data_IF_731688247187
#
_entry.id   IF_731688247187
#
_cell.length_a   1.000
_cell.length_b   1.000
_cell.length_c   1.000
_cell.angle_alpha   90.00
_cell.angle_beta   90.00
_cell.angle_gamma   90.00
#
_symmetry.space_group_name_H-M   'P 1'
#
loop_
_entity.id
_entity.type
_entity.pdbx_description
1 polymer ?
#
# COMPACT_ATOMS: atom_id res chain seq x y z
N UNK A 1 14.30 33.97 -7.46
CA UNK A 1 14.40 32.53 -6.84
C UNK A 1 14.25 31.71 -8.04
N UNK A 2 15.15 30.44 -7.88
CA UNK A 2 15.44 29.07 -8.56
C UNK A 2 13.75 28.62 -8.37
N UNK A 3 12.80 28.42 -9.34
CA UNK A 3 11.71 27.71 -8.60
C UNK A 3 12.24 26.31 -8.97
N UNK A 4 12.59 25.83 -7.62
CA UNK A 4 12.76 24.31 -7.89
C UNK A 4 11.44 23.88 -7.44
N UNK A 5 11.02 22.73 -8.19
CA UNK A 5 10.04 22.18 -7.72
C UNK A 5 10.49 20.76 -7.93
N UNK A 6 10.21 20.15 -6.95
CA UNK A 6 10.34 18.61 -6.76
C UNK A 6 8.91 18.09 -6.75
N UNK A 7 8.88 16.69 -7.42
CA UNK A 7 7.63 16.08 -7.30
C UNK A 7 7.30 14.12 -8.03
N UNK A 8 6.56 13.64 -7.20
CA UNK A 8 6.92 12.47 -7.46
C UNK A 8 5.09 11.34 -6.78
N UNK A 9 5.18 10.32 -7.37
CA UNK A 9 3.91 9.70 -7.30
C UNK A 9 4.26 8.99 -6.19
N UNK A 10 3.64 8.63 -4.81
CA UNK A 10 3.50 7.50 -3.71
C UNK A 10 2.88 6.68 -4.28
N UNK A 11 3.54 5.58 -4.67
CA UNK A 11 2.92 4.54 -5.05
C UNK A 11 2.13 3.83 -4.22
N UNK A 12 0.89 3.03 -4.29
CA UNK A 12 0.39 2.27 -3.24
C UNK A 12 1.29 0.81 -2.62
N UNK A 13 0.62 0.76 -2.02
CA UNK A 13 1.85 -0.90 -1.19
C UNK A 13 0.61 -2.08 -1.07
N UNK A 14 0.42 -2.71 -2.26
CA UNK A 14 -0.48 -4.34 -2.01
C UNK A 14 0.68 -5.14 -1.55
N UNK A 15 -0.34 -5.75 -0.45
CA UNK A 15 0.04 -7.18 0.00
C UNK A 15 -0.42 -8.41 -1.15
N UNK A 16 0.84 -8.74 -1.37
CA UNK A 16 0.08 -10.13 -2.54
C UNK A 16 -0.05 -11.70 -2.17
N UNK A 17 0.61 -11.08 -0.56
CA UNK A 17 -0.20 -12.58 0.38
C UNK A 17 0.22 -11.67 1.88
N UNK A 18 -0.30 -12.08 2.97
CA UNK A 18 -0.28 -11.20 4.39
C UNK A 18 -0.32 -12.60 5.22
N UNK A 19 0.71 -13.30 5.93
CA UNK A 19 0.80 -13.89 6.72
C UNK A 19 0.89 -13.30 8.14
N UNK A 20 -0.37 -13.87 9.36
CA UNK A 20 0.38 -13.39 10.25
C UNK A 20 0.82 -14.67 11.20
N UNK A 21 2.38 -14.32 11.60
CA UNK A 21 2.95 -15.62 12.11
C UNK A 21 3.25 -15.87 13.80
N UNK A 22 2.54 -14.65 14.38
CA UNK A 22 2.40 -14.48 15.85
C UNK A 22 2.22 -13.49 16.53
N UNK A 23 1.62 -13.21 17.72
CA UNK A 23 1.32 -12.63 18.52
C UNK A 23 2.03 -11.59 19.44
N UNK A 24 3.07 -10.29 19.53
CA UNK A 24 4.16 -9.89 20.41
C UNK A 24 3.32 -9.52 21.69
N UNK A 25 4.22 -8.99 22.65
CA UNK A 25 3.72 -8.93 24.26
C UNK A 25 3.53 -7.53 24.14
N UNK A 26 4.06 -6.57 23.28
CA UNK A 26 3.75 -5.39 22.52
C UNK A 26 2.32 -5.16 22.26
N UNK A 27 1.74 -6.22 21.79
CA UNK A 27 0.20 -6.24 21.18
C UNK A 27 0.35 -5.96 19.58
N UNK A 28 1.45 -5.57 19.03
CA UNK A 28 1.48 -6.30 17.32
C UNK A 28 1.70 -7.53 16.77
N UNK A 29 1.40 -7.98 15.81
CA UNK A 29 1.54 -9.18 15.35
C UNK A 29 2.71 -8.90 14.21
N UNK A 30 3.86 -10.01 14.35
CA UNK A 30 4.57 -10.62 13.84
C UNK A 30 3.77 -11.10 12.48
N UNK A 31 4.82 -10.16 11.21
CA UNK A 31 3.94 -10.60 9.90
C UNK A 31 5.00 -10.81 9.32
N UNK A 32 4.47 -11.73 7.83
CA UNK A 32 5.29 -12.16 6.55
C UNK A 32 4.39 -11.99 5.46
N UNK A 33 5.10 -11.06 4.55
CA UNK A 33 4.10 -10.95 3.69
C UNK A 33 5.12 -10.33 2.21
N UNK A 34 4.69 -10.52 1.10
CA UNK A 34 5.13 -10.02 -0.21
C UNK A 34 4.31 -9.30 -1.05
N UNK A 35 4.95 -7.67 -0.96
CA UNK A 35 4.91 -6.88 -1.07
C UNK A 35 5.04 -6.49 -2.51
N UNK A 36 4.08 -5.52 -3.59
CA UNK A 36 4.18 -4.64 -4.36
C UNK A 36 3.77 -3.44 -4.44
N UNK A 37 4.33 -2.83 -5.70
CA UNK A 37 4.10 -1.16 -5.58
C UNK A 37 3.59 -0.63 -7.35
N UNK A 38 2.35 -1.27 -7.45
CA UNK A 38 1.94 -0.68 -8.86
C UNK A 38 2.38 0.94 -9.14
N UNK A 39 1.91 1.38 -10.19
CA UNK A 39 1.80 2.68 -10.49
C UNK A 39 1.08 3.11 -10.43
N UNK A 40 0.38 3.36 -9.12
CA UNK A 40 -0.50 4.01 -8.79
C UNK A 40 -0.75 4.71 -7.32
N UNK A 41 -0.92 5.65 -7.30
CA UNK A 41 -0.34 6.47 -6.43
C UNK A 41 -1.20 7.94 -6.17
N UNK A 42 -0.60 8.56 -5.01
CA UNK A 42 -0.82 10.43 -4.65
C UNK A 42 -0.13 10.97 -5.10
N UNK A 43 -0.26 11.43 -5.90
CA UNK A 43 1.02 13.12 -6.71
C UNK A 43 0.84 14.02 -5.51
N UNK A 44 2.05 13.94 -5.35
CA UNK A 44 3.36 14.99 -4.40
C UNK A 44 4.29 15.88 -4.99
N UNK A 45 3.98 17.46 -4.75
CA UNK A 45 4.52 18.38 -5.31
C UNK A 45 5.03 19.19 -3.80
N UNK A 46 6.72 19.57 -4.14
CA UNK A 46 7.22 20.56 -2.61
C UNK A 46 7.91 21.48 -3.32
N UNK A 47 7.85 22.48 -2.68
CA UNK A 47 8.45 23.58 -2.96
C UNK A 47 8.70 24.07 -2.06
N UNK A 48 10.23 24.92 -1.76
CA UNK A 48 10.45 25.44 -1.33
C UNK A 48 9.65 26.99 -0.75
N UNK A 49 9.56 27.07 0.89
CA UNK A 49 8.86 28.06 1.95
C UNK A 49 9.87 28.38 3.38
N UNK A 50 9.30 29.40 3.43
CA UNK A 50 10.02 29.87 4.99
C UNK A 50 8.87 28.90 6.36
N UNK A 51 8.11 28.35 6.28
CA UNK A 51 7.09 27.11 6.89
C UNK A 51 6.64 26.00 6.32
N UNK A 52 6.57 25.11 7.24
CA UNK A 52 5.90 24.25 6.28
C UNK A 52 4.29 24.53 6.30
N UNK A 53 3.99 23.98 4.87
CA UNK A 53 2.44 24.18 4.92
C UNK A 53 1.90 22.54 3.92
N UNK A 54 1.24 21.88 4.21
CA UNK A 54 0.21 21.16 3.60
C UNK A 54 -0.85 21.83 3.14
N UNK A 55 -1.42 21.66 1.73
CA UNK A 55 -2.09 21.94 0.92
C UNK A 55 -3.13 20.37 0.47
N UNK A 56 -4.02 19.59 0.62
CA UNK A 56 -4.92 19.02 -0.13
C UNK A 56 -5.54 18.92 -0.74
N UNK A 57 -5.92 18.52 -2.08
CA UNK A 57 -6.24 18.46 -3.30
C UNK A 57 -6.72 17.37 -3.98
N UNK A 58 -7.36 17.13 -4.61
CA UNK A 58 -8.14 15.94 -5.31
C UNK A 58 -9.37 15.08 -4.59
N UNK A 59 -9.77 13.96 -5.54
CA UNK A 59 -11.82 13.53 -5.40
C UNK A 59 -11.40 13.54 -3.67
N UNK A 60 -10.54 12.74 -2.71
CA UNK A 60 -10.54 12.39 -1.91
C UNK A 60 -10.25 13.06 -0.65
N UNK A 61 -10.17 14.10 -1.00
CA UNK A 61 -9.24 15.22 0.08
C UNK A 61 -10.39 15.57 1.23
N UNK A 62 -11.92 15.44 1.13
CA UNK A 62 -12.55 15.79 2.27
C UNK A 62 -12.19 14.35 3.34
N UNK A 63 -11.74 13.64 2.70
CA UNK A 63 -11.74 12.46 4.11
C UNK A 63 -10.55 12.33 5.03
N UNK A 64 -9.50 13.83 4.54
CA UNK A 64 -8.61 13.78 5.61
C UNK A 64 -8.23 14.77 6.38
N UNK A 65 -7.99 14.61 7.52
CA UNK A 65 -7.75 15.34 8.59
C UNK A 65 -6.27 16.25 8.08
N UNK A 66 -6.11 17.29 8.17
CA UNK A 66 -4.33 18.15 7.86
C UNK A 66 -4.05 18.36 9.71
N UNK A 67 -4.52 18.48 10.46
CA UNK A 67 -3.67 18.47 11.86
C UNK A 67 -3.16 17.13 11.86
N UNK A 68 -3.55 15.87 11.73
CA UNK A 68 -3.14 14.35 12.60
C UNK A 68 -2.41 13.70 10.93
N UNK A 69 -2.26 14.80 9.89
CA UNK A 69 -1.22 14.15 8.82
C UNK A 69 0.27 13.01 8.30
N UNK A 70 0.18 12.27 8.48
CA UNK A 70 1.32 11.56 8.80
C UNK A 70 2.91 12.51 7.60
N UNK A 71 2.09 12.93 6.63
CA UNK A 71 3.06 14.02 5.95
C UNK A 71 3.94 15.46 7.03
N UNK A 72 2.88 16.08 7.58
CA UNK A 72 3.34 16.79 8.63
C UNK A 72 4.35 16.15 9.83
N UNK A 73 3.87 15.14 10.06
CA UNK A 73 4.54 14.19 11.34
C UNK A 73 5.91 13.94 10.56
N UNK A 74 5.70 13.53 9.18
CA UNK A 74 7.34 13.29 8.80
C UNK A 74 8.36 14.55 8.47
N UNK A 75 7.51 15.45 7.76
CA UNK A 75 8.24 16.52 7.93
C UNK A 75 9.21 17.05 9.08
N UNK A 76 8.72 16.73 10.38
CA UNK A 76 8.83 16.97 11.60
C UNK A 76 10.21 16.22 12.29
N UNK A 77 10.69 15.23 11.68
CA UNK A 77 11.78 14.31 11.80
C UNK A 77 13.02 14.67 11.33
N UNK A 78 13.19 16.06 10.36
CA UNK A 78 14.07 16.73 10.46
C UNK A 78 14.37 17.59 11.58
N UNK A 79 14.82 17.54 12.62
CA UNK A 79 15.05 18.20 14.04
C UNK A 79 15.47 19.27 13.71
N UNK A 80 17.16 19.52 12.88
CA UNK A 80 17.79 20.72 13.10
C UNK A 80 17.37 21.34 11.97
N UNK A 81 16.64 21.19 10.37
CA UNK A 81 16.31 21.43 9.95
C UNK A 81 15.33 23.13 9.91
N UNK A 82 15.13 24.21 9.94
CA UNK A 82 15.25 25.45 9.76
C UNK A 82 14.31 25.82 8.82
N UNK A 83 14.60 25.24 7.34
CA UNK A 83 13.60 26.03 6.22
C UNK A 83 12.55 24.87 5.93
N UNK A 84 11.85 25.84 5.32
CA UNK A 84 10.21 25.36 5.17
C UNK A 84 10.09 24.77 3.97
N UNK A 85 8.76 24.26 3.91
CA UNK A 85 8.12 23.34 2.05
C UNK A 85 6.82 23.65 1.79
N UNK A 86 6.29 24.26 1.22
CA UNK A 86 4.99 24.11 0.70
C UNK A 86 4.76 22.62 0.14
N UNK A 87 3.92 22.14 0.51
CA UNK A 87 3.67 20.70 -0.06
C UNK A 87 2.60 20.50 -0.53
N UNK A 88 2.45 19.86 -1.36
CA UNK A 88 1.05 19.55 -2.66
C UNK A 88 0.65 18.71 -2.53
N UNK A 89 -0.21 18.19 -1.96
CA UNK A 89 -0.75 16.57 -1.82
C UNK A 89 -2.22 16.20 -2.83
N UNK A 90 -2.04 15.59 -4.19
CA UNK A 90 -3.06 15.60 -4.35
C UNK A 90 -3.57 13.71 -4.42
N UNK A 91 -4.66 13.64 -3.54
CA UNK A 91 -4.94 12.48 -3.20
C UNK A 91 -6.28 11.88 -4.02
N UNK A 92 -5.82 10.74 -4.15
CA UNK A 92 -6.35 10.35 -5.32
C UNK A 92 -6.69 8.15 -5.17
N UNK A 93 -5.97 8.26 -3.92
CA UNK A 93 -6.14 6.84 -3.53
C UNK A 93 -6.89 7.11 -2.00
N UNK A 94 -7.84 6.01 -2.34
CA UNK A 94 -8.72 5.63 -1.13
C UNK A 94 -8.35 6.04 0.66
N UNK A 95 -9.03 5.92 1.13
CA UNK A 95 -8.07 5.78 2.80
C UNK A 95 -8.79 4.80 3.15
N UNK A 96 -7.76 4.35 4.36
CA UNK A 96 -8.24 2.86 5.31
C UNK A 96 -8.48 2.09 4.33
N UNK A 97 -7.90 1.62 3.46
CA UNK A 97 -8.29 0.71 2.31
C UNK A 97 -7.09 -0.20 1.86
N UNK A 98 -6.67 -0.40 2.97
CA UNK A 98 -5.36 -1.59 2.74
C UNK A 98 -4.25 -1.49 1.88
N UNK A 99 -4.26 -0.11 1.25
CA UNK A 99 -3.30 0.57 0.69
C UNK A 99 -1.76 0.69 1.07
N UNK A 100 -1.50 1.35 2.26
CA UNK A 100 -1.00 1.85 2.76
C UNK A 100 -0.35 2.94 2.13
N UNK A 101 -1.21 4.03 1.65
CA UNK A 101 -1.67 5.53 1.21
C UNK A 101 -0.54 6.46 2.15
N UNK A 102 -1.29 6.44 2.87
CA UNK A 102 -0.60 7.94 4.29
C UNK A 102 0.95 7.21 4.35
N UNK A 103 1.61 6.23 4.86
CA UNK A 103 2.82 5.25 4.87
C UNK A 103 3.75 5.79 3.44
N UNK A 104 3.05 5.10 2.39
CA UNK A 104 3.36 5.64 1.48
C UNK A 104 4.07 7.63 0.69
N UNK A 105 2.71 8.09 1.18
CA UNK A 105 2.72 9.61 0.96
C UNK A 105 3.73 10.25 2.46
N UNK A 106 4.17 9.75 3.38
CA UNK A 106 4.92 9.92 4.63
C UNK A 106 6.16 9.68 3.90
N UNK A 107 6.32 8.70 3.08
CA UNK A 107 8.16 7.59 2.56
C UNK A 107 8.37 9.01 1.47
N UNK A 108 7.59 9.02 0.66
CA UNK A 108 8.15 10.40 -0.45
C UNK A 108 8.33 11.40 -0.20
N UNK A 109 7.30 11.89 0.90
CA UNK A 109 7.57 13.32 1.39
C UNK A 109 8.94 13.51 2.08
N UNK A 110 9.38 12.38 3.03
CA UNK A 110 10.94 12.67 3.55
C UNK A 110 11.74 12.52 2.53
N UNK A 111 11.75 11.35 1.35
CA UNK A 111 12.89 11.51 0.00
C UNK A 111 12.95 13.04 -0.67
N UNK A 112 11.91 13.47 -0.91
CA UNK A 112 11.62 15.04 -1.07
C UNK A 112 12.27 15.91 -0.87
N UNK A 113 11.93 16.10 0.81
CA UNK A 113 12.57 17.19 1.98
C UNK A 113 13.81 17.01 2.16
N UNK A 114 14.26 15.80 2.28
CA UNK A 114 15.96 15.21 2.34
C UNK A 114 16.47 16.09 1.02
N UNK A 115 15.96 15.37 -0.38
CA UNK A 115 16.47 16.29 -1.25
C UNK A 115 16.70 17.94 -1.87
N UNK A 116 15.66 18.40 -0.98
CA UNK A 116 15.04 19.80 -1.24
C UNK A 116 16.06 20.68 -0.58
N UNK A 117 16.45 19.86 0.95
CA UNK A 117 17.25 20.99 2.03
C UNK A 117 18.26 20.13 2.29
N UNK A 118 18.84 19.30 1.17
CA UNK A 118 19.93 18.70 0.88
C UNK A 118 21.03 18.33 2.46
N UNK A 119 19.84 17.35 3.23
CA UNK A 119 20.14 16.62 4.32
C UNK A 119 20.11 15.29 4.37
N UNK A 120 20.47 14.25 4.87
CA UNK A 120 19.96 13.21 5.25
C UNK A 120 19.04 12.82 5.29
N UNK A 121 18.15 11.43 5.07
CA UNK A 121 17.27 11.09 5.70
C UNK A 121 17.16 11.00 7.54
N UNK A 122 16.36 10.91 7.58
CA UNK A 122 15.99 10.27 9.31
C UNK A 122 16.29 9.21 9.34
N UNK A 123 16.45 9.08 10.90
CA UNK A 123 16.68 7.47 11.52
C UNK A 123 15.93 6.53 11.01
N UNK A 124 15.97 5.42 10.37
CA UNK A 124 15.37 4.71 10.30
C UNK A 124 14.24 3.97 11.86
N UNK A 125 14.77 4.14 12.77
CA UNK A 125 13.96 4.14 13.92
C UNK A 125 13.30 5.03 14.16
N UNK A 126 13.29 6.32 13.90
CA UNK A 126 11.97 7.59 13.76
C UNK A 126 11.39 7.29 12.36
N UNK A 127 11.56 6.89 11.67
CA UNK A 127 10.98 6.80 10.66
C UNK A 127 10.07 5.35 11.03
N UNK A 128 9.83 4.07 11.23
CA UNK A 128 9.60 3.42 12.29
C UNK A 128 8.55 4.12 13.37
N UNK A 129 8.82 4.37 14.24
CA UNK A 129 8.03 4.89 15.15
C UNK A 129 7.06 5.99 14.52
N UNK A 130 7.49 6.54 13.39
CA UNK A 130 5.72 7.34 12.70
C UNK A 130 5.03 6.55 12.01
N UNK A 131 5.72 5.25 11.65
CA UNK A 131 4.74 4.42 11.43
C UNK A 131 5.66 2.85 10.58
N UNK A 132 5.06 1.93 10.92
CA UNK A 132 5.90 0.56 10.67
C UNK A 132 6.20 0.15 8.93
N UNK A 133 4.95 1.01 8.65
CA UNK A 133 4.55 0.73 6.73
C UNK A 133 5.59 1.43 6.35
N UNK A 134 6.10 2.71 6.97
CA UNK A 134 6.71 3.83 5.99
C UNK A 134 7.93 3.15 5.91
N UNK A 135 9.13 2.27 6.12
CA UNK A 135 10.27 2.10 5.62
C UNK A 135 9.92 1.00 4.39
N UNK A 136 8.86 0.23 4.05
CA UNK A 136 8.45 -0.82 3.09
C UNK A 136 8.68 0.12 1.78
N UNK A 137 7.72 1.27 2.08
CA UNK A 137 7.24 2.38 1.22
C UNK A 137 8.84 3.25 0.75
N UNK A 138 9.09 3.14 1.52
CA UNK A 138 10.37 3.73 0.68
C UNK A 138 11.57 2.81 -0.83
N UNK A 139 11.16 2.40 -0.60
CA UNK A 139 11.41 1.38 -2.51
C UNK A 139 10.45 1.22 -3.13
N UNK A 140 10.57 0.93 -4.34
CA UNK A 140 8.92 0.54 -4.75
C UNK A 140 9.18 -0.60 -5.61
N UNK A 141 10.43 -1.62 -5.52
CA UNK A 141 10.79 -3.18 -5.99
C UNK A 141 9.93 -3.93 -5.47
N UNK A 142 9.68 -5.22 -5.75
CA UNK A 142 8.88 -6.45 -5.20
C UNK A 142 9.67 -6.35 -3.67
N UNK A 143 9.45 -6.69 -2.55
CA UNK A 143 9.54 -6.84 -1.02
C UNK A 143 9.03 -7.96 -0.06
N UNK A 144 9.94 -8.59 0.68
CA UNK A 144 9.34 -9.27 1.73
C UNK A 144 9.85 -8.37 2.81
N UNK A 145 8.07 -8.36 3.40
CA UNK A 145 8.08 -7.48 4.50
C UNK A 145 8.08 -8.46 5.52
N UNK A 146 8.69 -8.13 6.86
CA UNK A 146 8.40 -9.19 7.66
C UNK A 146 8.77 -8.08 9.36
N UNK A 147 8.47 -8.73 10.73
CA UNK A 147 7.95 -8.17 11.81
C UNK A 147 7.02 -7.43 11.85
N UNK A 148 7.04 -6.47 12.56
CA UNK A 148 5.64 -5.30 12.77
C UNK A 148 5.82 -4.94 11.12
N UNK A 149 6.49 -5.06 9.92
CA UNK A 149 6.66 -3.90 8.91
C UNK A 149 7.74 -3.29 8.62
N UNK A 150 8.75 -3.67 9.53
CA UNK A 150 9.80 -3.04 9.54
C UNK A 150 11.19 -3.70 9.10
N UNK A 151 11.17 -4.86 8.84
CA UNK A 151 12.00 -5.94 8.22
C UNK A 151 11.56 -6.04 7.12
N UNK A 152 12.53 -5.49 5.76
CA UNK A 152 12.34 -5.78 4.39
C UNK A 152 13.27 -6.05 3.52
N UNK A 153 13.31 -7.12 2.87
CA UNK A 153 14.27 -7.80 1.94
C UNK A 153 13.88 -7.78 0.51
N UNK A 154 14.82 -7.56 -0.54
CA UNK A 154 14.43 -7.53 -1.95
C UNK A 154 14.03 -8.82 -2.51
N UNK A 155 13.00 -9.27 -2.98
CA UNK A 155 12.87 -10.33 -3.93
C UNK A 155 12.87 -9.97 -5.40
N UNK A 156 13.87 -10.95 -5.67
CA UNK A 156 14.14 -10.77 -7.27
C UNK A 156 13.23 -11.66 -7.96
N UNK A 157 12.61 -10.92 -8.94
CA UNK A 157 11.43 -11.35 -10.03
C UNK A 157 11.84 -10.75 -11.67
N UNK A 158 11.84 -11.69 -12.33
CA UNK A 158 11.71 -11.52 -13.81
C UNK A 158 10.62 -11.72 -14.37
N UNK A 159 9.43 -11.60 -13.92
CA UNK A 159 8.35 -11.23 -14.45
C UNK A 159 7.54 -10.01 -14.40
N UNK A 160 6.21 -9.81 -14.52
CA UNK A 160 5.22 -8.87 -14.50
C UNK A 160 4.02 -9.32 -14.58
N UNK A 161 3.31 -8.32 -14.04
CA UNK A 161 1.76 -8.86 -13.89
C UNK A 161 1.09 -7.91 -14.01
N UNK A 162 -0.01 -7.91 -14.85
CA UNK A 162 -1.37 -6.49 -14.52
C UNK A 162 -2.31 -6.84 -13.00
N UNK A 163 -2.59 -5.53 -12.60
CA UNK A 163 -3.29 -5.90 -11.15
C UNK A 163 -4.37 -5.06 -11.23
N UNK A 164 -5.41 -5.26 -11.34
CA UNK A 164 -6.62 -4.45 -11.20
C UNK A 164 -7.04 -4.51 -9.96
N UNK A 165 -7.39 -3.03 -9.17
CA UNK A 165 -7.42 -2.86 -7.71
C UNK A 165 -8.75 -2.24 -7.72
N UNK A 166 -9.82 -2.59 -7.04
CA UNK A 166 -11.07 -2.47 -6.81
C UNK A 166 -11.55 -2.04 -5.21
N UNK A 167 -11.96 -0.91 -4.71
CA UNK A 167 -12.24 -0.66 -3.67
C UNK A 167 -13.23 0.08 -3.80
N UNK A 168 -15.05 -0.63 -2.85
CA UNK A 168 -16.13 -0.14 -2.56
C UNK A 168 -16.54 0.93 -2.23
N UNK A 169 -15.21 1.35 -1.34
CA UNK A 169 -16.05 2.65 -0.21
C UNK A 169 -15.89 1.76 1.38
N UNK A 170 -15.88 1.12 1.28
CA UNK A 170 -15.72 0.23 2.80
C UNK A 170 -14.31 0.61 3.57
N UNK A 171 -14.75 1.28 4.84
CA UNK A 171 -13.16 1.68 5.42
C UNK A 171 -13.39 0.02 6.57
N UNK A 172 -11.90 -0.05 6.18
CA UNK A 172 -11.51 -0.66 7.37
C UNK A 172 -10.89 -0.90 8.44
N UNK A 173 -11.19 -0.31 9.62
CA UNK A 173 -10.07 -0.14 10.58
C UNK A 173 -9.46 -0.91 10.91
N UNK A 174 -7.76 -1.19 10.39
CA UNK A 174 -6.71 -2.20 10.67
C UNK A 174 -6.74 -2.69 12.02
N UNK A 175 -6.53 -1.91 12.92
CA UNK A 175 -6.46 -2.22 14.30
C UNK A 175 -7.71 -3.04 14.91
N UNK A 176 -8.58 -2.89 14.26
CA UNK A 176 -10.27 -3.81 14.96
C UNK A 176 -10.09 -5.02 14.04
N UNK A 177 -9.63 -5.43 12.51
CA UNK A 177 -9.29 -6.54 12.04
C UNK A 177 -8.08 -7.61 12.77
N UNK A 178 -6.77 -6.95 12.95
CA UNK A 178 -6.17 -7.41 14.20
C UNK A 178 -6.79 -7.96 15.37
N UNK A 179 -7.46 -7.21 15.55
CA UNK A 179 -7.75 -7.64 16.94
C UNK A 179 -8.74 -8.83 17.09
N UNK A 180 -9.20 -8.61 15.99
CA UNK A 180 -10.40 -9.85 15.66
C UNK A 180 -9.90 -10.90 15.62
N UNK A 181 -8.40 -11.12 14.76
CA UNK A 181 -7.74 -12.39 14.44
C UNK A 181 -7.21 -13.09 15.56
N UNK A 182 -7.95 -14.69 15.58
CA UNK A 182 -7.62 -15.58 16.44
C UNK A 182 -6.02 -15.90 16.24
N UNK A 183 -5.07 -16.32 17.35
CA UNK A 183 -4.40 -17.57 17.12
C UNK A 183 -4.21 -18.17 16.63
N UNK A 184 -5.67 -19.20 16.34
CA UNK A 184 -5.96 -20.40 15.43
C UNK A 184 -5.66 -20.35 13.95
N UNK A 185 -5.70 -18.86 13.56
CA UNK A 185 -5.74 -18.29 12.17
C UNK A 185 -4.24 -17.74 11.73
N UNK A 186 -3.48 -18.02 12.74
CA UNK A 186 -2.13 -17.82 12.50
C UNK A 186 -1.11 -18.67 11.14
N UNK A 187 -0.21 -17.93 10.42
CA UNK A 187 0.30 -19.17 9.19
C UNK A 187 1.64 -19.18 9.99
N UNK A 188 2.21 -20.11 9.10
CA UNK A 188 4.09 -20.32 9.40
C UNK A 188 4.52 -19.78 8.61
N UNK A 189 5.55 -19.19 8.79
CA UNK A 189 6.94 -18.74 8.36
C UNK A 189 7.22 -19.83 6.74
N UNK A 190 7.30 -18.84 5.49
CA UNK A 190 6.98 -19.42 4.77
C UNK A 190 8.88 -19.24 3.66
N UNK A 191 9.28 -19.97 2.94
CA UNK A 191 10.31 -20.04 2.13
C UNK A 191 9.98 -19.49 0.61
N UNK A 192 9.73 -18.37 0.51
CA UNK A 192 10.13 -17.53 -0.70
C UNK A 192 10.54 -18.67 -1.93
N UNK A 193 10.54 -19.30 -3.09
CA UNK A 193 11.44 -19.88 -3.83
C UNK A 193 11.80 -18.91 -4.58
N UNK A 194 12.71 -19.27 -5.78
CA UNK A 194 13.37 -17.93 -6.73
C UNK A 194 11.95 -18.26 -7.91
N UNK A 195 12.16 -16.80 -8.13
CA UNK A 195 10.94 -16.09 -8.53
C UNK A 195 11.50 -15.95 -10.21
N UNK A 196 11.37 -17.00 -10.86
CA UNK A 196 12.38 -16.68 -12.24
C UNK A 196 11.39 -16.16 -13.38
N UNK A 197 10.08 -16.41 -13.06
CA UNK A 197 8.73 -15.76 -14.21
C UNK A 197 7.72 -15.52 -13.47
N UNK A 198 6.77 -14.74 -14.34
CA UNK A 198 5.28 -15.02 -13.98
C UNK A 198 4.70 -16.27 -13.21
N UNK A 199 4.78 -17.28 -14.01
CA UNK A 199 4.30 -18.60 -13.49
C UNK A 199 4.61 -19.24 -11.90
N UNK A 200 5.84 -19.24 -12.05
CA UNK A 200 6.81 -19.65 -10.65
C UNK A 200 5.93 -18.55 -9.34
N UNK A 201 6.27 -16.99 -9.79
CA UNK A 201 5.30 -16.31 -8.72
C UNK A 201 3.88 -16.30 -8.80
N UNK A 202 2.87 -16.86 -9.74
CA UNK A 202 1.33 -16.95 -9.63
C UNK A 202 1.58 -18.69 -9.30
N UNK A 203 2.30 -19.58 -9.15
CA UNK A 203 2.59 -20.99 -8.35
C UNK A 203 2.69 -20.39 -6.78
N UNK A 204 3.60 -19.34 -6.70
CA UNK A 204 3.69 -19.20 -5.06
C UNK A 204 2.69 -18.98 -4.31
N UNK A 205 1.97 -17.62 -5.36
CA UNK A 205 1.12 -16.78 -4.86
C UNK A 205 -0.40 -18.12 -4.23
N UNK A 206 -0.52 -18.74 -5.11
CA UNK A 206 -1.59 -19.40 -4.77
C UNK A 206 -1.64 -20.48 -3.73
N UNK A 207 -0.43 -21.05 -3.29
CA UNK A 207 -0.22 -21.49 -1.91
C UNK A 207 -0.36 -20.50 -0.59
N UNK A 208 -0.45 -19.61 -0.78
CA UNK A 208 -0.37 -18.34 -0.02
C UNK A 208 -2.01 -17.90 0.52
N UNK A 209 -1.78 -16.82 1.43
CA UNK A 209 -3.39 -16.32 1.45
C UNK A 209 -3.27 -14.76 2.23
N UNK A 210 -3.93 -14.22 2.26
CA UNK A 210 -4.05 -13.23 3.59
C UNK A 210 -4.87 -13.51 4.96
N UNK A 211 -4.10 -13.77 6.03
CA UNK A 211 -5.08 -13.86 7.28
C UNK A 211 -5.69 -13.42 7.11
N UNK A 212 -5.78 -12.14 7.32
CA UNK A 212 -6.57 -10.84 7.93
C UNK A 212 -8.46 -11.44 6.65
N UNK A 213 -8.33 -11.68 5.55
CA UNK A 213 -8.93 -12.25 4.67
C UNK A 213 -10.71 -12.62 5.45
N UNK A 214 -10.19 -13.49 5.70
CA UNK A 214 -11.66 -14.34 6.88
C UNK A 214 -12.06 -13.28 7.38
N UNK A 215 -11.45 -12.43 8.44
CA UNK A 215 -12.00 -11.45 9.47
C UNK A 215 -12.63 -10.83 9.22
N UNK A 216 -12.11 -10.13 8.00
CA UNK A 216 -12.56 -9.19 7.62
C UNK A 216 -13.88 -9.19 6.87
N UNK A 217 -13.61 -10.07 5.89
CA UNK A 217 -14.97 -10.78 5.24
C UNK A 217 -15.96 -11.12 6.22
N UNK A 218 -16.28 -11.58 7.66
CA UNK A 218 -17.27 -11.57 8.26
C UNK A 218 -17.86 -10.49 8.68
N UNK A 219 -16.75 -9.25 8.96
CA UNK A 219 -17.26 -7.79 9.32
C UNK A 219 -17.92 -7.20 7.91
N UNK A 220 -17.32 -7.27 7.30
CA UNK A 220 -17.86 -6.78 6.04
C UNK A 220 -17.90 -7.40 4.98
N UNK A 221 -19.08 -8.36 4.60
CA UNK A 221 -19.69 -9.49 3.88
C UNK A 221 -19.19 -8.77 2.07
N UNK A 222 -19.21 -7.54 1.82
CA UNK A 222 -19.15 -6.67 1.29
C UNK A 222 -17.54 -7.12 -0.12
N UNK A 223 -16.93 -7.58 0.84
CA UNK A 223 -15.25 -7.49 0.46
C UNK A 223 -15.93 -9.08 0.01
N UNK A 224 -16.21 -10.00 -0.21
CA UNK A 224 -16.40 -11.58 -0.06
C UNK A 224 -17.09 -11.22 -1.91
N UNK A 225 -18.77 -10.44 -1.19
CA UNK A 225 -18.91 -10.37 -3.33
C UNK A 225 -18.12 -9.37 -4.11
N UNK A 226 -17.29 -8.38 -3.37
CA UNK A 226 -15.53 -7.95 -4.61
C UNK A 226 -15.09 -9.14 -5.06
N UNK A 227 -14.76 -9.89 -4.86
CA UNK A 227 -13.56 -11.23 -4.88
C UNK A 227 -14.73 -12.28 -5.83
N UNK A 228 -15.66 -12.70 -5.18
CA UNK A 228 -16.68 -13.64 -6.15
C UNK A 228 -16.43 -12.97 -7.77
N UNK A 229 -16.91 -11.86 -7.71
CA UNK A 229 -16.68 -11.06 -8.93
C UNK A 229 -15.44 -10.73 -9.91
N UNK A 230 -14.39 -10.74 -8.97
CA UNK A 230 -12.92 -11.13 -9.61
C UNK A 230 -12.93 -12.17 -10.76
N UNK A 231 -13.09 -13.70 -9.54
CA UNK A 231 -13.07 -15.02 -10.15
C UNK A 231 -14.18 -15.23 -10.97
N UNK A 232 -14.89 -14.11 -11.28
CA UNK A 232 -16.06 -14.11 -12.71
C UNK A 232 -15.06 -13.65 -13.90
N UNK A 233 -14.15 -12.69 -13.73
CA UNK A 233 -13.54 -12.39 -14.84
C UNK A 233 -12.58 -13.24 -15.61
N UNK A 234 -12.63 -13.36 -16.84
CA UNK A 234 -11.79 -14.32 -17.59
C UNK A 234 -9.86 -13.90 -17.46
N UNK A 235 -9.14 -14.51 -17.41
CA UNK A 235 -7.97 -13.93 -17.09
C UNK A 235 -7.17 -13.82 -15.69
N UNK A 236 -8.49 -14.05 -14.72
CA UNK A 236 -8.21 -13.44 -13.59
C UNK A 236 -7.26 -14.90 -12.87
N UNK A 237 -6.05 -14.91 -12.37
CA UNK A 237 -5.45 -15.87 -11.96
C UNK A 237 -5.37 -16.14 -10.68
N UNK A 238 -5.61 -14.80 -9.31
CA UNK A 238 -5.67 -14.56 -8.25
C UNK A 238 -6.46 -13.48 -8.18
N UNK A 239 -7.42 -13.68 -7.10
CA UNK A 239 -8.52 -12.61 -6.66
C UNK A 239 -7.69 -12.33 -4.82
N UNK A 240 -7.37 -11.46 -4.19
CA UNK A 240 -7.59 -11.12 -3.35
C UNK A 240 -7.55 -9.79 -2.68
N UNK A 241 -7.47 -9.66 -1.28
CA UNK A 241 -8.13 -8.74 -0.13
C UNK A 241 -6.34 -7.87 -0.42
N UNK A 242 -6.13 -6.85 -0.24
CA UNK A 242 -5.13 -6.40 0.28
C UNK A 242 -4.97 -5.68 1.56
N UNK A 243 -4.01 -6.23 2.52
CA UNK A 243 -3.60 -6.07 3.74
C UNK A 243 -5.02 -6.20 4.43
N UNK A 244 -5.18 -4.87 5.44
CA UNK A 244 -6.77 -5.48 6.55
C UNK A 244 -7.82 -4.78 5.24
N UNK A 245 -8.07 -4.37 4.60
CA UNK A 245 -9.04 -4.58 3.47
C UNK A 245 -9.19 -3.08 3.03
N UNK A 246 -10.35 -1.87 2.78
CA UNK A 246 -10.95 -2.96 2.23
C UNK A 246 -10.73 -3.45 0.34
N UNK A 247 -9.53 -2.56 0.15
CA UNK A 247 -9.32 -3.11 -1.41
C UNK A 247 -9.27 -4.69 -1.63
N UNK A 248 -9.80 -5.19 -2.87
CA UNK A 248 -9.59 -6.24 -3.64
C UNK A 248 -8.59 -5.64 -4.54
N UNK A 249 -8.00 -6.86 -4.84
CA UNK A 249 -7.29 -6.94 -6.10
C UNK A 249 -7.28 -8.84 -7.13
N UNK A 250 -7.42 -8.34 -8.44
CA UNK A 250 -7.43 -9.32 -9.39
C UNK A 250 -5.61 -9.32 -10.29
N UNK A 251 -4.90 -10.66 -10.02
CA UNK A 251 -3.95 -10.43 -10.79
C UNK A 251 -3.96 -11.10 -12.26
N UNK A 252 -3.12 -10.51 -14.09
CA UNK A 252 -3.72 -10.66 -14.84
C UNK A 252 -2.35 -10.97 -15.32
N UNK A 253 -2.45 -11.63 -16.81
CA UNK A 253 -0.83 -11.63 -17.57
C UNK A 253 -1.00 -10.66 -18.60
N UNK A 254 -2.46 -10.37 -18.70
CA UNK A 254 -2.42 -9.61 -20.29
C UNK A 254 -3.49 -8.06 -19.65
N UNK A 255 -2.88 -6.88 -20.51
CA UNK A 255 -3.29 -6.17 -19.91
C UNK A 255 -4.95 -5.65 -20.53
N UNK A 256 -4.81 -6.28 -21.84
CA UNK A 256 -6.31 -6.92 -22.26
C UNK A 256 -7.41 -7.46 -21.48
N UNK A 257 -6.88 -8.53 -20.25
CA UNK A 257 -7.58 -8.99 -19.63
C UNK A 257 -8.05 -8.23 -18.05
N UNK A 258 -7.34 -7.34 -18.25
CA UNK A 258 -7.01 -6.44 -16.86
C UNK A 258 -8.33 -6.16 -16.60
N UNK A 259 -8.40 -4.74 -18.13
CA UNK A 259 -8.94 -3.92 -18.66
C UNK A 259 -10.41 -4.44 -18.70
N UNK A 260 -10.20 -5.61 -19.34
CA UNK A 260 -11.92 -6.52 -19.74
C UNK A 260 -12.80 -6.77 -18.24
N UNK A 261 -11.86 -7.16 -17.50
CA UNK A 261 -12.29 -7.08 -16.14
C UNK A 261 -12.74 -5.87 -15.47
N UNK A 262 -11.51 -4.69 -15.80
CA UNK A 262 -12.54 -3.41 -15.19
C UNK A 262 -13.80 -3.01 -15.60
N UNK A 263 -13.93 -3.47 -17.11
CA UNK A 263 -15.37 -2.40 -17.26
C UNK A 263 -16.37 -3.37 -16.98
N UNK A 264 -16.37 -4.60 -16.79
CA UNK A 264 -16.91 -6.00 -16.13
C UNK A 264 -17.40 -4.96 -14.51
N UNK A 265 -16.22 -5.08 -14.05
CA UNK A 265 -16.81 -4.57 -12.36
C UNK A 265 -16.88 -3.23 -12.34
N UNK A 266 -16.93 -2.61 -13.10
CA UNK A 266 -17.44 -0.86 -13.44
C UNK A 266 -19.32 -1.29 -13.54
N UNK A 267 -19.76 -1.90 -14.37
CA UNK A 267 -21.29 -2.09 -14.30
C UNK A 267 -21.81 -2.74 -13.00
N UNK A 268 -21.07 -3.58 -12.63
CA UNK A 268 -21.40 -4.04 -10.85
C UNK A 268 -21.17 -2.99 -9.92
N UNK A 269 -20.30 -2.16 -9.87
CA UNK A 269 -19.62 -1.58 -8.82
C UNK A 269 -19.99 -0.37 -9.13
N UNK A 270 -20.53 0.71 -9.88
CA UNK A 270 -20.30 2.00 -10.64
C UNK A 270 -19.53 3.27 -9.56
N UNK A 271 -20.06 2.76 -8.41
CA UNK A 271 -19.38 3.95 -7.95
C UNK A 271 -17.96 3.61 -7.21
N UNK A 272 -17.44 2.75 -7.37
CA UNK A 272 -15.71 1.77 -6.72
C UNK A 272 -15.40 2.70 -7.73
N UNK A 273 -13.62 2.78 -6.40
CA UNK A 273 -12.56 3.23 -6.82
C UNK A 273 -11.76 2.13 -7.81
N UNK A 274 -11.50 2.11 -8.82
CA UNK A 274 -11.25 0.90 -9.88
C UNK A 274 -10.17 1.57 -10.71
N UNK A 275 -8.90 0.90 -10.61
CA UNK A 275 -7.71 1.09 -11.44
C UNK A 275 -6.62 -0.01 -11.91
N UNK A 276 -6.35 -0.07 -13.10
CA UNK A 276 -5.18 -0.92 -13.50
C UNK A 276 -4.16 -0.41 -13.63
N UNK A 277 -3.10 -1.48 -13.48
CA UNK A 277 -1.32 -1.19 -13.54
C UNK A 277 -0.87 -2.23 -13.71
N UNK A 278 0.60 -2.35 -14.36
CA UNK A 278 1.60 -3.05 -14.51
C UNK A 278 2.09 -2.92 -13.02
N UNK A 279 2.68 -4.45 -12.73
CA UNK A 279 3.07 -4.96 -11.27
C UNK A 279 4.41 -5.07 -11.92
N UNK A 280 5.65 -3.60 -11.30
CA UNK A 280 6.90 -3.98 -11.37
C UNK A 280 7.72 -5.08 -11.07
N UNK A 281 7.90 -6.41 -11.32
CA UNK A 281 8.95 -7.81 -10.50
C UNK A 281 10.13 -6.90 -10.86
#
# INVERSE_FOLDING_TARGET
>A
MNNIKLHSISRVKVNLYLHVIGKRKDGYHNLDSLVAFPNIGDKIEIYPSKNINLTITGRLKKELPIKENLILKASKLFKNNKNGADIHLNKNIPISAGLGGGSSNAAVVLKLLSKLWNVPLPSIQDIVLLGADIPVCMDWRLQRMQGIGDNTSFISSHGYLWILLLNNGDKTPTNLIFKELSPNNFSDVINIPKLNDTRSLIKFLKSTRNDLEKVTIKKFPSIKILLDHFEMTSGCLISRMSGSGSTCFGLYEKKSEAVKAKNFLLQKFPKSWIKVAKILS
#
